data_IF_167310965356
#
_entry.id   IF_167310965356
#
_cell.length_a   1.000
_cell.length_b   1.000
_cell.length_c   1.000
_cell.angle_alpha   90.00
_cell.angle_beta   90.00
_cell.angle_gamma   90.00
#
_symmetry.space_group_name_H-M   'P 1'
#
loop_
_entity.id
_entity.type
_entity.pdbx_description
1 polymer ?
#
# COMPACT_ATOMS: atom_id res chain seq x y z
N UNK A 1 0.55 16.14 -3.73
CA UNK A 1 0.79 16.20 -5.73
C UNK A 1 1.68 15.94 -5.99
N UNK A 2 2.43 14.95 -6.67
CA UNK A 2 3.95 14.41 -6.68
C UNK A 2 4.08 14.64 -8.30
N UNK A 3 5.84 15.17 -7.78
CA UNK A 3 6.14 15.21 -9.73
C UNK A 3 6.11 14.20 -10.22
N UNK A 4 5.52 14.60 -11.67
CA UNK A 4 5.84 13.32 -12.74
C UNK A 4 7.12 13.44 -12.78
N UNK A 5 8.30 12.24 -12.84
CA UNK A 5 9.33 11.46 -13.61
C UNK A 5 9.28 11.81 -15.24
N UNK A 6 8.65 12.24 -16.00
CA UNK A 6 8.85 12.17 -17.25
C UNK A 6 8.71 13.60 -17.88
N UNK A 7 9.93 13.79 -18.43
CA UNK A 7 9.52 15.74 -18.40
C UNK A 7 9.67 16.15 -20.21
N UNK A 8 8.58 15.10 -20.53
CA UNK A 8 8.14 15.24 -21.61
C UNK A 8 6.42 15.26 -21.30
N UNK A 9 6.23 14.82 -20.13
CA UNK A 9 4.59 15.30 -19.94
C UNK A 9 4.51 16.87 -20.17
N UNK A 10 3.46 17.17 -20.55
CA UNK A 10 2.58 18.52 -20.36
C UNK A 10 2.11 18.72 -18.73
N UNK A 11 2.02 18.07 -17.92
CA UNK A 11 1.84 18.09 -16.59
C UNK A 11 2.43 17.65 -15.73
N UNK A 12 3.51 18.05 -15.33
CA UNK A 12 5.12 18.34 -14.08
C UNK A 12 4.02 17.60 -12.79
N UNK A 13 3.23 17.45 -12.57
CA UNK A 13 2.50 17.36 -11.46
C UNK A 13 1.54 16.28 -11.59
N UNK A 14 0.97 14.89 -10.94
CA UNK A 14 0.25 14.00 -10.87
C UNK A 14 -0.89 13.76 -9.87
N UNK A 15 -1.86 13.85 -9.99
CA UNK A 15 -2.77 13.77 -8.38
C UNK A 15 -2.82 11.66 -8.19
N UNK A 16 -2.30 11.95 -7.13
CA UNK A 16 -2.07 9.87 -6.74
C UNK A 16 -2.57 10.20 -4.99
N UNK A 17 -3.31 9.29 -4.56
CA UNK A 17 -3.45 8.90 -3.91
C UNK A 17 -2.88 8.41 -2.44
N UNK A 18 -2.62 8.76 -1.35
CA UNK A 18 -1.05 8.75 -0.11
C UNK A 18 -0.64 7.49 -0.61
N UNK A 19 -1.51 6.14 -0.69
CA UNK A 19 -0.75 4.47 -0.76
C UNK A 19 0.09 4.72 -1.92
N UNK A 20 -0.06 5.50 -3.04
CA UNK A 20 0.58 5.56 -4.34
C UNK A 20 1.53 6.36 -4.54
N UNK A 21 1.01 7.81 -3.53
CA UNK A 21 2.50 8.52 -3.55
C UNK A 21 3.71 7.57 -2.67
N UNK A 22 3.70 6.99 -1.50
CA UNK A 22 4.61 6.52 -0.62
C UNK A 22 5.30 5.38 -1.27
N UNK A 23 4.51 4.84 -2.69
CA UNK A 23 5.24 3.63 -3.29
C UNK A 23 6.26 4.65 -4.58
N UNK A 24 5.76 5.57 -5.08
CA UNK A 24 6.79 7.01 -6.32
C UNK A 24 8.15 7.21 -4.94
N UNK A 25 7.68 7.65 -3.97
CA UNK A 25 8.73 8.33 -2.55
C UNK A 25 9.09 7.27 -1.82
N UNK A 26 9.75 6.42 -1.96
CA UNK A 26 10.12 4.99 -1.23
C UNK A 26 10.65 6.10 0.22
N UNK A 27 11.49 6.82 0.13
CA UNK A 27 12.40 7.60 1.04
C UNK A 27 11.38 8.12 1.92
N UNK A 28 10.52 8.89 1.39
CA UNK A 28 9.25 9.40 2.55
C UNK A 28 8.71 9.23 3.02
N UNK A 29 8.22 7.65 2.37
CA UNK A 29 7.21 6.46 2.92
C UNK A 29 8.15 6.37 4.79
N UNK A 30 9.14 6.26 4.54
CA UNK A 30 10.34 6.13 5.45
C UNK A 30 10.15 6.76 7.04
N UNK A 31 9.97 8.17 6.15
CA UNK A 31 10.06 9.25 7.61
C UNK A 31 8.15 9.41 7.53
N UNK A 32 7.29 8.73 6.93
CA UNK A 32 6.18 8.93 7.63
C UNK A 32 5.53 8.12 8.31
N UNK A 33 6.17 6.93 8.75
CA UNK A 33 5.71 6.12 9.33
C UNK A 33 5.51 4.44 8.31
N UNK A 34 6.84 4.78 7.64
CA UNK A 34 6.80 3.41 6.37
C UNK A 34 5.98 2.20 6.39
N UNK A 35 5.14 1.71 5.30
CA UNK A 35 5.07 0.25 5.13
C UNK A 35 6.01 -0.47 5.48
N UNK A 36 5.75 -1.75 4.73
CA UNK A 36 7.13 -2.92 4.93
C UNK A 36 7.13 -3.29 3.49
N UNK A 37 8.33 -4.12 3.04
CA UNK A 37 8.24 -4.24 1.84
C UNK A 37 7.89 -6.03 1.96
N UNK A 38 6.76 -6.44 0.65
CA UNK A 38 6.91 -7.78 0.87
C UNK A 38 6.84 -8.36 -0.51
N UNK A 39 6.93 -9.71 -0.36
CA UNK A 39 7.03 -10.02 -1.92
C UNK A 39 6.12 -11.16 -1.96
N UNK A 40 5.08 -10.48 -3.41
CA UNK A 40 3.52 -10.86 -3.66
C UNK A 40 3.85 -10.43 -5.51
N UNK A 41 4.00 -11.57 -6.29
CA UNK A 41 4.22 -11.39 -7.60
C UNK A 41 2.71 -11.63 -8.30
N UNK A 42 2.22 -12.14 -7.32
CA UNK A 42 1.07 -12.54 -8.06
C UNK A 42 -0.13 -11.47 -8.47
N UNK A 43 0.52 -10.08 -7.54
CA UNK A 43 -0.68 -9.05 -7.57
C UNK A 43 0.10 -7.70 -8.02
N UNK A 44 -0.30 -6.34 -9.01
CA UNK A 44 0.33 -5.52 -8.95
C UNK A 44 0.27 -4.90 -7.80
N UNK A 45 0.96 -3.77 -7.77
CA UNK A 45 1.28 -2.66 -6.46
C UNK A 45 -0.13 -2.21 -6.24
N UNK A 46 -0.66 -1.46 -7.86
CA UNK A 46 -2.25 -0.76 -7.73
C UNK A 46 -3.20 -2.07 -7.12
N UNK A 47 -3.17 -2.93 -7.04
CA UNK A 47 -4.23 -4.44 -6.64
C UNK A 47 -3.93 -4.46 -5.63
N UNK A 48 -2.73 -4.24 -4.81
CA UNK A 48 -2.59 -4.33 -3.46
C UNK A 48 -2.52 -3.36 -2.81
N UNK A 49 -2.59 -1.78 -3.12
CA UNK A 49 -2.92 -0.58 -2.45
C UNK A 49 -4.76 -0.46 -2.42
N UNK A 50 -5.68 -1.14 -3.49
CA UNK A 50 -7.16 -1.26 -3.48
C UNK A 50 -7.06 -2.54 -2.33
N UNK A 51 -6.70 -3.34 -1.99
CA UNK A 51 -6.88 -4.36 -1.39
C UNK A 51 -6.83 -4.09 0.47
N UNK A 52 -5.64 -3.18 0.06
CA UNK A 52 -4.81 -2.77 1.73
C UNK A 52 -6.01 -1.91 2.49
N UNK A 53 -6.38 -0.90 1.05
CA UNK A 53 -7.18 -0.34 1.70
C UNK A 53 -8.61 -0.38 2.17
N UNK A 54 -8.99 -1.31 1.25
CA UNK A 54 -10.28 -2.32 1.61
C UNK A 54 -10.50 -2.91 3.12
N UNK A 55 -9.10 -3.96 3.40
CA UNK A 55 -8.55 -4.51 4.32
C UNK A 55 -8.94 -3.04 5.99
N UNK A 56 -8.51 -2.07 5.80
CA UNK A 56 -8.73 -0.86 6.84
C UNK A 56 -10.23 -0.29 6.81
N UNK A 57 -10.01 -0.18 6.01
CA UNK A 57 -11.92 0.04 5.65
C UNK A 57 -13.22 -1.25 6.51
N UNK A 58 -12.67 -2.38 6.37
CA UNK A 58 -13.71 -3.60 6.86
C UNK A 58 -13.33 -3.40 8.30
N UNK A 59 -11.87 -3.12 8.76
CA UNK A 59 -11.50 -3.37 9.93
C UNK A 59 -11.87 -1.93 11.07
N UNK A 60 -12.70 -0.89 10.15
CA UNK A 60 -12.64 -0.05 11.32
C UNK A 60 -14.03 0.13 11.40
N UNK A 61 -14.89 -0.60 10.88
CA UNK A 61 -16.19 -0.87 10.40
C UNK A 61 -16.66 -1.64 12.06
N UNK A 62 -15.87 -2.29 12.84
CA UNK A 62 -16.23 -3.21 13.71
C UNK A 62 -17.24 -4.55 13.69
N UNK A 63 -17.45 -4.78 12.58
CA UNK A 63 -18.40 -5.90 12.30
C UNK A 63 -18.01 -6.67 12.16
N UNK A 64 -18.63 -8.06 11.42
CA UNK A 64 -18.69 -9.68 11.06
C UNK A 64 -17.23 -9.46 9.93
N UNK A 65 -16.94 -8.81 9.33
CA UNK A 65 -15.68 -8.09 8.16
C UNK A 65 -14.30 -8.43 9.09
N UNK A 66 -14.64 -8.00 10.28
CA UNK A 66 -13.47 -7.52 10.94
C UNK A 66 -12.21 -8.06 11.17
N UNK A 67 -12.78 -9.97 11.49
CA UNK A 67 -11.95 -10.72 11.90
C UNK A 67 -11.06 -11.28 10.74
N UNK A 68 -11.77 -11.42 9.36
CA UNK A 68 -11.63 -11.85 7.91
C UNK A 68 -10.75 -10.80 7.38
N UNK A 69 -10.86 -9.30 7.56
CA UNK A 69 -10.00 -8.46 7.18
C UNK A 69 -8.67 -8.17 7.93
N UNK A 70 -8.59 -8.67 9.10
CA UNK A 70 -7.37 -9.07 10.08
C UNK A 70 -6.72 -9.83 9.50
N UNK A 71 -6.96 -10.97 9.59
CA UNK A 71 -6.65 -12.30 8.95
C UNK A 71 -5.91 -12.56 7.96
N UNK A 72 -6.75 -11.60 6.68
CA UNK A 72 -6.24 -11.25 5.29
C UNK A 72 -4.69 -10.16 5.60
N UNK A 73 -5.11 -9.32 6.42
CA UNK A 73 -3.96 -8.11 6.71
C UNK A 73 -2.75 -9.17 7.42
N UNK A 74 -2.68 -10.14 7.94
CA UNK A 74 -1.87 -10.49 8.64
C UNK A 74 -0.94 -12.12 7.46
N UNK A 75 -1.70 -12.64 6.45
CA UNK A 75 -1.36 -13.08 5.48
C UNK A 75 -1.14 -12.48 4.98
N UNK A 76 -0.94 -10.96 4.23
CA UNK A 76 0.29 -10.42 3.56
C UNK A 76 1.32 -9.94 4.14
N UNK A 77 1.45 -9.71 5.76
CA UNK A 77 2.06 -9.59 6.77
C UNK A 77 3.79 -10.60 6.89
N UNK A 78 2.88 -11.93 6.32
CA UNK A 78 3.69 -13.48 6.25
C UNK A 78 4.63 -12.99 5.12
N UNK A 79 4.14 -12.44 4.08
CA UNK A 79 5.01 -12.05 2.81
C UNK A 79 6.42 -11.23 2.85
N UNK A 80 6.39 -10.63 4.09
CA UNK A 80 7.70 -9.83 4.47
C UNK A 80 9.08 -10.61 4.74
N UNK A 81 8.84 -12.09 5.18
CA UNK A 81 9.93 -12.61 5.31
C UNK A 81 10.39 -13.34 3.94
N UNK A 82 9.38 -13.45 2.65
CA UNK A 82 10.53 -13.86 1.44
C UNK A 82 10.99 -12.06 1.08
N UNK A 83 9.99 -11.12 1.20
CA UNK A 83 10.84 -10.38 0.66
C UNK A 83 12.24 -9.93 1.47
N UNK A 84 12.48 -10.20 3.00
CA UNK A 84 13.75 -10.16 3.77
C UNK A 84 14.59 -11.24 3.18
N UNK A 85 14.25 -12.73 2.96
CA UNK A 85 15.43 -13.61 1.82
C UNK A 85 15.41 -13.35 0.96
N UNK A 86 14.81 -12.15 -0.16
CA UNK A 86 15.43 -11.74 -1.10
C UNK A 86 16.08 -11.04 -1.32
N UNK A 87 15.76 -9.43 -0.50
CA UNK A 87 16.67 -8.34 -0.50
C UNK A 87 17.68 -8.52 0.63
N UNK A 88 17.42 -9.02 1.83
CA UNK A 88 18.17 -8.58 2.58
C UNK A 88 17.69 -7.71 3.97
N UNK A 89 16.54 -7.65 3.38
CA UNK A 89 15.85 -6.20 4.44
C UNK A 89 14.16 -6.37 3.88
N UNK A 90 13.71 -5.89 5.27
CA UNK A 90 11.87 -5.27 4.52
C UNK A 90 11.74 -3.90 4.94
N UNK A 91 12.64 -3.17 5.12
CA UNK A 91 12.78 -2.12 5.09
C UNK A 91 12.74 -0.88 3.67
N UNK A 92 11.73 -0.15 3.29
CA UNK A 92 11.75 0.64 2.22
C UNK A 92 12.55 1.70 1.83
N UNK A 93 13.31 2.03 3.31
CA UNK A 93 14.71 2.89 3.09
C UNK A 93 15.53 2.60 2.90
N UNK A 94 16.04 1.31 3.58
CA UNK A 94 17.09 0.82 2.88
C UNK A 94 17.11 0.51 1.40
N UNK A 95 16.05 0.21 1.01
CA UNK A 95 15.96 -0.59 -0.59
C UNK A 95 15.99 0.85 -1.31
N UNK A 96 15.67 2.23 -1.19
CA UNK A 96 15.33 3.43 -1.55
C UNK A 96 17.26 3.70 -1.79
N UNK A 97 17.87 3.86 -0.37
CA UNK A 97 19.19 3.98 -0.41
C UNK A 97 19.90 2.98 -1.32
N UNK A 98 19.57 2.37 -1.31
CA UNK A 98 20.19 1.32 -2.11
C UNK A 98 20.37 2.13 -3.72
N UNK A 99 19.54 1.73 -4.28
CA UNK A 99 18.81 1.84 -5.43
C UNK A 99 19.63 3.39 -6.06
N UNK A 100 19.65 4.60 -4.68
CA UNK A 100 20.56 5.67 -5.34
C UNK A 100 21.64 5.52 -5.66
N UNK A 101 21.87 4.89 -4.65
CA UNK A 101 23.89 4.38 -4.99
C UNK A 101 24.00 3.05 -6.08
N UNK A 102 23.24 3.03 -6.94
CA UNK A 102 23.45 2.06 -8.17
C UNK A 102 23.94 2.95 -8.89
N UNK A 103 25.17 3.09 -9.45
CA UNK A 103 25.80 3.82 -10.84
C UNK A 103 25.88 3.36 -11.85
N UNK A 104 25.67 2.04 -12.33
CA UNK A 104 25.66 1.62 -13.32
C UNK A 104 24.33 0.82 -14.01
N UNK A 105 24.23 1.12 -15.41
CA UNK A 105 23.14 0.42 -16.00
C UNK A 105 22.88 -1.35 -15.52
N UNK A 106 24.36 -2.10 -15.41
CA UNK A 106 24.24 -3.66 -15.44
C UNK A 106 24.28 -3.66 -13.92
N UNK A 107 24.17 -3.01 -13.03
CA UNK A 107 23.45 -3.04 -11.39
C UNK A 107 21.99 -3.06 -11.42
N UNK A 108 22.08 -1.61 -11.91
CA UNK A 108 20.39 -1.19 -12.24
C UNK A 108 19.62 -2.57 -12.91
N UNK A 109 19.85 -3.55 -13.74
CA UNK A 109 19.44 -4.79 -14.28
C UNK A 109 19.02 -5.55 -13.42
N UNK A 110 20.69 -5.81 -12.64
CA UNK A 110 19.95 -7.22 -11.61
C UNK A 110 19.81 -6.86 -10.41
N UNK A 111 19.38 -5.59 -9.82
CA UNK A 111 18.58 -5.26 -9.43
C UNK A 111 17.19 -5.11 -9.63
N UNK A 112 16.45 -4.91 -10.62
CA UNK A 112 15.43 -5.54 -11.59
C UNK A 112 14.76 -6.57 -11.20
N UNK A 113 15.52 -7.66 -11.12
CA UNK A 113 15.08 -8.76 -11.22
C UNK A 113 14.95 -9.25 -9.97
N UNK A 114 15.89 -8.96 -8.90
CA UNK A 114 15.41 -9.10 -7.30
C UNK A 114 14.11 -8.28 -7.09
N UNK A 115 13.85 -7.13 -7.73
CA UNK A 115 12.81 -6.50 -7.33
C UNK A 115 11.69 -6.75 -7.88
N UNK A 116 11.36 -8.12 -8.52
CA UNK A 116 10.45 -8.63 -9.37
C UNK A 116 9.48 -8.91 -8.40
N UNK A 117 8.40 -9.02 -8.39
CA UNK A 117 7.31 -8.85 -7.18
C UNK A 117 7.28 -8.17 -5.78
N UNK A 118 8.50 -7.58 -5.77
CA UNK A 118 8.30 -7.04 -4.51
C UNK A 118 7.43 -5.67 -4.61
N UNK A 119 6.72 -5.25 -3.59
CA UNK A 119 5.61 -4.68 -3.43
C UNK A 119 5.89 -3.59 -1.77
N UNK A 120 5.10 -2.30 -1.53
CA UNK A 120 5.37 -1.92 -0.29
C UNK A 120 3.63 -2.17 -0.46
N UNK A 121 3.85 -2.92 1.13
CA UNK A 121 2.80 -2.85 2.27
C UNK A 121 2.67 -1.39 2.99
N UNK A 122 1.35 -0.83 2.38
CA UNK A 122 1.00 0.55 2.80
C UNK A 122 0.60 0.47 4.40
N UNK A 123 1.72 1.22 5.62
CA UNK A 123 0.98 0.76 6.56
C UNK A 123 -0.18 2.03 7.09
N UNK A 124 -0.84 1.74 8.25
CA UNK A 124 -2.13 2.09 8.84
C UNK A 124 -1.79 3.72 9.49
N UNK A 125 -0.57 4.35 9.24
CA UNK A 125 -0.05 5.63 9.40
C UNK A 125 0.21 6.43 8.65
N UNK A 126 -0.09 7.68 8.15
CA UNK A 126 0.44 8.72 7.52
C UNK A 126 0.77 10.09 8.33
N UNK A 127 2.68 10.08 8.98
CA UNK A 127 2.58 11.33 9.69
C UNK A 127 3.49 12.29 8.86
N UNK A 128 2.38 13.31 8.91
CA UNK A 128 2.62 14.79 8.51
C UNK A 128 3.65 15.48 9.26
N UNK A 129 4.76 16.27 9.17
CA UNK A 129 5.27 17.23 10.00
C UNK A 129 4.61 18.77 9.69
N UNK A 130 4.19 19.49 10.91
CA UNK A 130 3.26 20.85 11.09
C UNK A 130 4.77 21.49 11.91
N UNK A 131 4.67 22.96 12.02
CA UNK A 131 5.32 23.56 12.58
C UNK A 131 4.89 23.43 14.35
N UNK A 132 3.39 22.70 14.00
CA UNK A 132 3.13 22.77 15.81
C UNK A 132 3.28 20.88 16.17
N UNK A 133 4.26 20.02 15.20
CA UNK A 133 4.79 19.10 15.52
C UNK A 133 4.02 17.72 14.68
N UNK A 134 4.16 16.59 14.71
CA UNK A 134 4.16 15.52 13.86
C UNK A 134 2.68 15.20 13.97
N UNK A 135 1.65 15.27 13.12
CA UNK A 135 0.23 14.49 12.87
C UNK A 135 0.15 13.19 12.07
N UNK A 136 -0.28 12.47 13.40
CA UNK A 136 -1.06 11.40 12.27
C UNK A 136 -2.52 11.81 11.26
N UNK A 137 -2.30 11.49 9.93
CA UNK A 137 -3.60 11.99 9.34
C UNK A 137 -4.68 10.98 9.02
N UNK A 138 -3.77 9.72 9.23
CA UNK A 138 -4.64 8.43 8.57
C UNK A 138 -5.79 8.04 9.38
N UNK A 139 -6.55 8.58 10.59
CA UNK A 139 -7.74 8.26 10.45
C UNK A 139 -8.67 9.69 9.90
N UNK A 140 -8.21 10.41 9.74
CA UNK A 140 -8.60 11.63 8.81
C UNK A 140 -9.10 10.72 7.65
N UNK A 141 -8.17 10.23 6.82
CA UNK A 141 -8.35 9.32 5.64
C UNK A 141 -9.07 8.50 5.52
N UNK A 142 -9.12 7.23 6.43
CA UNK A 142 -9.74 6.54 7.00
C UNK A 142 -11.64 6.74 6.56
N UNK A 143 -11.57 8.12 7.30
CA UNK A 143 -12.87 8.47 7.53
C UNK A 143 -13.56 9.08 6.14
N UNK A 144 -12.59 9.55 5.65
CA UNK A 144 -12.74 10.04 4.32
C UNK A 144 -13.25 8.48 3.22
N UNK A 145 -12.12 7.79 3.47
CA UNK A 145 -12.58 6.69 2.68
C UNK A 145 -13.93 5.84 2.47
N UNK A 146 -14.41 5.78 4.16
CA UNK A 146 -15.65 5.18 4.31
C UNK A 146 -17.16 6.60 4.00
N UNK A 147 -16.94 7.34 4.09
CA UNK A 147 -17.96 8.49 3.32
C UNK A 147 -18.62 8.28 2.44
N UNK A 148 -19.60 9.18 2.11
CA UNK A 148 -20.07 8.61 0.65
C UNK A 148 -19.61 9.65 -0.53
N UNK A 149 -18.53 10.25 -0.46
CA UNK A 149 -17.54 11.08 -1.40
C UNK A 149 -16.56 10.51 -1.76
N UNK A 150 -16.04 9.47 -0.54
CA UNK A 150 -14.73 8.45 -1.22
C UNK A 150 -14.64 8.07 -1.42
N UNK A 151 -14.07 6.50 -1.94
CA UNK A 151 -13.89 5.82 -3.14
C UNK A 151 -14.82 4.46 -3.07
N UNK A 152 -15.73 4.34 -2.19
CA UNK A 152 -16.97 3.26 -1.86
C UNK A 152 -18.33 3.94 -1.88
N UNK A 153 -18.18 5.55 -2.47
CA UNK A 153 -19.57 5.94 -1.89
C UNK A 153 -20.59 5.16 -2.63
N UNK A 154 -20.48 4.84 -3.79
CA UNK A 154 -21.07 3.75 -4.25
C UNK A 154 -21.37 2.39 -4.26
N UNK A 155 -20.47 2.06 -3.19
CA UNK A 155 -21.01 0.50 -2.72
C UNK A 155 -20.86 0.95 -0.98
N UNK A 156 -21.83 1.34 -0.16
CA UNK A 156 -21.62 1.17 1.25
C UNK A 156 -20.96 0.10 1.69
N UNK A 157 -20.36 0.56 3.18
CA UNK A 157 -19.66 -0.75 4.31
C UNK A 157 -20.29 -1.87 4.37
N UNK A 158 -21.80 -0.82 4.69
CA UNK A 158 -22.84 -1.97 5.40
C UNK A 158 -23.24 -3.24 4.28
N UNK A 159 -23.09 -3.05 3.15
CA UNK A 159 -23.06 -3.97 2.15
C UNK A 159 -22.36 -4.88 2.00
N UNK A 160 -20.80 -4.69 2.46
CA UNK A 160 -19.70 -5.51 2.05
C UNK A 160 -19.84 -7.11 2.51
N UNK A 161 -20.35 -7.50 3.66
CA UNK A 161 -21.25 -8.45 4.61
C UNK A 161 -21.66 -9.46 3.50
N UNK A 162 -22.44 -9.19 3.07
CA UNK A 162 -23.63 -9.42 2.00
C UNK A 162 -22.81 -10.04 0.70
N UNK A 163 -21.88 -8.81 0.12
CA UNK A 163 -21.41 -9.15 -1.07
C UNK A 163 -19.91 -10.43 -0.41
N UNK A 164 -19.51 -10.21 0.32
CA UNK A 164 -18.26 -11.02 0.94
C UNK A 164 -18.91 -12.75 1.20
N UNK A 165 -20.06 -12.65 1.59
CA UNK A 165 -20.84 -14.03 2.14
C UNK A 165 -21.15 -14.53 0.41
N UNK A 166 -21.81 -13.70 -0.41
CA UNK A 166 -22.13 -14.08 -1.88
C UNK A 166 -20.78 -14.73 -2.35
N UNK A 167 -19.63 -14.27 -2.74
CA UNK A 167 -18.64 -14.52 -3.09
C UNK A 167 -17.95 -15.70 -2.52
N UNK A 168 -17.70 -15.73 -1.00
CA UNK A 168 -17.66 -17.10 -0.56
C UNK A 168 -18.45 -18.25 -0.44
N UNK A 169 -19.83 -18.23 -0.92
CA UNK A 169 -20.79 -19.38 -1.26
C UNK A 169 -20.42 -19.63 -2.37
N UNK A 170 -19.67 -18.66 -3.71
CA UNK A 170 -19.13 -19.18 -5.20
C UNK A 170 -17.56 -20.10 -4.87
N UNK A 171 -17.17 -19.40 -4.12
CA UNK A 171 -15.91 -20.11 -3.91
C UNK A 171 -16.03 -21.86 -3.44
N UNK A 172 -16.90 -21.68 -2.27
CA UNK A 172 -16.66 -23.11 -2.01
C UNK A 172 -17.54 -23.98 -2.75
N UNK A 173 -17.87 -24.08 -3.68
CA UNK A 173 -18.57 -24.73 -4.83
C UNK A 173 -17.99 -24.70 -5.91
N UNK A 174 -16.63 -24.29 -5.68
CA UNK A 174 -15.69 -24.90 -7.33
C UNK A 174 -14.42 -25.52 -6.70
#
# INVERSE_FOLDING_TARGET
>A
MVANPDERSPQPFVTACTFCEQCITLERASITGAGVLVWLPEIGQAELNHIVRAIYVARAEKNELTDTATRAMDALMTRRADAKKRLGSDDPLLLATVMQEMLTAEEAHGASTKLDGIRLLPPDKHIMRTAAGDVNQFPQILKYWRSAEGPYGQLPVEKWTEIFKAASAKIGHA
#
